data_IF_648334912414
#
_entry.id   IF_648334912414
#
_cell.length_a   1.000
_cell.length_b   1.000
_cell.length_c   1.000
_cell.angle_alpha   90.00
_cell.angle_beta   90.00
_cell.angle_gamma   90.00
#
_symmetry.space_group_name_H-M   'P 1'
#
loop_
_entity.id
_entity.type
_entity.pdbx_description
1 polymer ?
#
# COMPACT_ATOMS: atom_id res chain seq x y z
N UNK A 1 21.44 -7.21 17.06
CA UNK A 1 20.47 -7.44 16.32
C UNK A 1 19.94 -6.43 15.44
N UNK A 2 20.15 -5.33 15.15
CA UNK A 2 19.82 -4.17 14.38
C UNK A 2 20.89 -4.37 13.09
N UNK A 3 22.25 -4.82 13.10
CA UNK A 3 23.68 -5.06 11.92
C UNK A 3 22.49 -6.26 11.22
N UNK A 4 21.51 -7.02 11.80
CA UNK A 4 21.03 -8.44 10.88
C UNK A 4 19.61 -7.74 10.38
N UNK A 5 18.85 -7.39 10.91
CA UNK A 5 17.67 -6.44 10.28
C UNK A 5 18.48 -5.07 8.77
N UNK A 6 19.43 -4.62 9.01
CA UNK A 6 20.06 -4.11 8.08
C UNK A 6 20.17 -4.62 6.74
N UNK A 7 21.44 -5.69 7.22
CA UNK A 7 21.36 -6.84 6.09
C UNK A 7 20.07 -7.61 5.66
N UNK A 8 19.41 -7.90 6.02
CA UNK A 8 17.79 -8.11 5.23
C UNK A 8 17.41 -6.81 4.17
N UNK A 9 17.30 -6.16 5.27
CA UNK A 9 16.74 -4.80 4.18
C UNK A 9 17.67 -5.15 2.67
N UNK A 10 18.90 -4.68 3.04
CA UNK A 10 20.16 -4.77 1.46
C UNK A 10 19.67 -5.72 0.66
N UNK A 11 19.00 -6.85 1.48
CA UNK A 11 19.28 -8.07 0.39
C UNK A 11 17.71 -8.19 0.48
N UNK A 12 16.75 -7.36 0.15
CA UNK A 12 15.60 -7.21 -0.41
C UNK A 12 14.79 -8.33 0.42
N UNK A 13 15.27 -9.04 1.50
CA UNK A 13 14.36 -9.88 2.45
C UNK A 13 13.29 -9.51 3.25
N UNK A 14 13.54 -8.38 3.75
CA UNK A 14 12.67 -7.57 4.08
C UNK A 14 11.94 -5.98 3.58
N UNK A 15 11.10 -5.78 2.95
CA UNK A 15 10.98 -4.98 2.46
C UNK A 15 9.83 -4.28 3.14
N UNK A 16 9.96 -2.60 3.27
CA UNK A 16 8.85 -1.75 3.75
C UNK A 16 8.03 -1.27 2.28
N UNK A 17 6.54 -1.05 2.98
CA UNK A 17 5.29 -0.84 1.86
C UNK A 17 4.72 0.31 2.50
N UNK A 18 4.12 1.11 1.84
CA UNK A 18 3.67 2.65 2.48
C UNK A 18 5.01 3.55 3.03
N UNK A 19 5.52 2.90 4.58
CA UNK A 19 6.62 3.46 5.01
C UNK A 19 5.99 4.88 5.73
N UNK A 20 4.89 5.58 5.96
CA UNK A 20 4.50 6.13 6.66
C UNK A 20 4.67 5.79 8.20
N UNK A 21 4.15 6.66 8.96
CA UNK A 21 4.01 6.58 10.65
C UNK A 21 2.48 5.32 10.93
N UNK A 22 1.79 5.65 9.95
CA UNK A 22 0.27 5.15 10.09
C UNK A 22 -0.22 4.29 8.39
N UNK A 23 -0.96 3.49 8.23
CA UNK A 23 -1.55 3.41 7.22
C UNK A 23 -3.00 4.86 7.87
N UNK A 24 -3.21 6.04 7.23
CA UNK A 24 -3.91 6.79 7.19
C UNK A 24 -4.89 6.55 6.92
N UNK A 25 -6.32 6.86 7.63
CA UNK A 25 -7.27 7.11 6.85
C UNK A 25 -7.72 8.10 5.64
N UNK A 26 -8.52 7.80 4.90
CA UNK A 26 -8.56 8.56 3.42
C UNK A 26 -10.05 9.55 3.20
N UNK A 27 -10.92 9.64 4.52
CA UNK A 27 -12.04 10.26 4.24
C UNK A 27 -11.98 11.40 5.63
N UNK A 28 -11.37 11.47 6.82
CA UNK A 28 -11.62 12.35 7.28
C UNK A 28 -10.34 12.91 7.92
N UNK A 29 -9.05 12.25 6.74
CA UNK A 29 -7.70 13.14 7.11
C UNK A 29 -7.30 14.55 6.45
N UNK A 30 -6.96 15.62 6.83
CA UNK A 30 -6.11 16.47 6.00
C UNK A 30 -4.89 16.26 5.42
N UNK A 31 -4.66 16.70 3.83
CA UNK A 31 -3.65 16.48 2.87
C UNK A 31 -2.37 16.60 3.71
N UNK A 32 -2.25 17.99 4.55
CA UNK A 32 -0.79 18.09 5.27
C UNK A 32 -0.58 17.29 6.32
N UNK A 33 -1.53 16.59 7.06
CA UNK A 33 -1.65 15.82 7.86
C UNK A 33 -0.82 14.43 7.51
N UNK A 34 -1.38 13.99 6.66
CA UNK A 34 -1.19 12.67 5.34
C UNK A 34 0.52 13.07 5.15
N UNK A 35 0.55 13.87 4.69
CA UNK A 35 2.24 14.27 4.40
C UNK A 35 3.47 14.47 5.48
N UNK A 36 2.92 14.71 6.49
CA UNK A 36 3.10 15.24 7.90
C UNK A 36 4.00 13.48 8.19
N UNK A 37 2.88 12.62 8.29
CA UNK A 37 2.68 11.34 8.85
C UNK A 37 3.69 10.49 7.49
N UNK A 38 3.81 10.08 6.80
CA UNK A 38 4.26 9.74 5.61
C UNK A 38 5.84 10.26 5.77
N UNK A 39 5.76 11.56 5.58
CA UNK A 39 7.59 12.42 5.87
C UNK A 39 8.22 11.86 7.24
N UNK A 40 7.72 11.57 8.85
CA UNK A 40 8.40 11.38 9.61
C UNK A 40 8.46 9.72 9.01
N UNK A 41 7.59 8.63 8.80
CA UNK A 41 7.92 7.27 8.50
C UNK A 41 9.05 7.62 7.74
N UNK A 42 8.94 8.18 6.39
CA UNK A 42 10.23 8.12 5.27
C UNK A 42 11.20 8.39 5.68
N UNK A 43 11.70 9.46 6.69
CA UNK A 43 12.98 10.16 7.14
C UNK A 43 13.53 9.11 8.08
N UNK A 44 12.85 8.73 9.38
CA UNK A 44 12.53 7.02 10.06
C UNK A 44 13.84 6.47 9.33
N UNK A 45 13.05 5.80 8.07
CA UNK A 45 13.39 4.60 7.10
C UNK A 45 14.36 5.01 6.29
N UNK A 46 14.87 6.12 6.05
CA UNK A 46 16.28 6.64 5.22
C UNK A 46 16.85 6.71 6.09
N UNK A 47 17.32 7.16 7.68
CA UNK A 47 18.45 7.39 8.61
C UNK A 47 18.58 6.05 8.52
N UNK A 48 17.93 4.86 9.02
CA UNK A 48 18.12 3.63 9.15
C UNK A 48 18.51 2.77 8.28
N UNK A 49 18.37 2.69 7.16
CA UNK A 49 18.20 1.84 6.08
C UNK A 49 19.01 2.43 4.92
N UNK A 50 18.95 4.18 4.55
CA UNK A 50 19.02 4.51 3.57
C UNK A 50 18.19 3.90 2.15
N UNK A 51 18.64 3.92 1.01
CA UNK A 51 18.22 3.91 -0.22
C UNK A 51 17.44 2.63 -0.51
N UNK A 52 17.80 1.76 0.13
CA UNK A 52 17.76 0.29 0.39
C UNK A 52 16.38 0.20 1.24
N UNK A 53 15.64 1.15 1.74
CA UNK A 53 14.11 1.28 2.97
C UNK A 53 13.68 2.06 2.12
N UNK A 54 13.88 2.55 1.16
CA UNK A 54 12.86 3.39 0.57
C UNK A 54 11.54 2.67 -0.09
N UNK A 55 10.06 2.62 0.79
CA UNK A 55 9.07 1.78 -0.12
C UNK A 55 9.03 2.29 -1.13
N UNK A 56 8.29 1.51 -2.18
CA UNK A 56 7.87 1.56 -3.28
C UNK A 56 6.45 1.73 -4.00
N UNK A 57 6.06 0.78 -3.07
CA UNK A 57 4.59 0.53 -3.04
C UNK A 57 3.30 0.92 -2.02
N UNK A 58 2.90 1.93 -2.04
CA UNK A 58 1.85 2.20 -1.06
C UNK A 58 0.41 1.28 -0.55
N UNK A 59 0.12 0.50 0.33
CA UNK A 59 -0.71 0.00 1.13
C UNK A 59 -1.30 0.14 1.87
N UNK A 60 -3.01 0.18 1.24
CA UNK A 60 -4.26 1.01 1.78
C UNK A 60 -5.17 -0.55 2.03
N UNK A 61 -4.56 -0.85 2.24
CA UNK A 61 -5.61 -2.67 2.61
C UNK A 61 -6.52 -2.35 3.38
N UNK A 62 -6.90 -0.97 4.50
CA UNK A 62 -8.06 -1.23 5.63
C UNK A 62 -8.90 -0.32 5.46
N UNK A 63 -8.58 1.11 4.36
CA UNK A 63 -9.62 2.51 4.98
C UNK A 63 -10.79 2.08 4.53
N UNK A 64 -11.43 3.02 4.39
CA UNK A 64 -13.21 2.56 3.99
C UNK A 64 -13.26 3.64 2.98
N UNK A 65 -13.06 3.16 1.93
CA UNK A 65 -12.82 3.74 0.85
C UNK A 65 -11.16 4.88 0.59
N UNK A 66 -11.30 5.04 -0.62
CA UNK A 66 -9.80 5.24 -1.06
C UNK A 66 -10.38 7.22 -1.74
N UNK A 67 -9.63 7.66 -1.40
CA UNK A 67 -9.61 9.21 -1.93
C UNK A 67 -8.42 9.73 -3.23
N UNK A 68 -9.30 10.12 -4.19
CA UNK A 68 -8.22 10.92 -5.07
C UNK A 68 -7.02 11.02 -4.59
N UNK A 69 -7.11 12.21 -3.89
CA UNK A 69 -6.29 13.24 -3.39
C UNK A 69 -5.32 12.06 -2.35
N UNK A 70 -5.71 11.16 -1.92
CA UNK A 70 -3.68 10.18 -1.67
C UNK A 70 -3.46 9.89 -2.84
N UNK A 71 -4.11 8.96 -3.57
CA UNK A 71 -3.49 8.74 -4.91
C UNK A 71 -2.22 9.81 -5.72
N UNK A 72 -2.91 11.36 -5.67
CA UNK A 72 -1.93 11.56 -6.30
C UNK A 72 -1.06 12.51 -5.49
N UNK A 73 -0.90 12.33 -3.99
CA UNK A 73 -0.23 12.55 -2.71
C UNK A 73 0.98 11.66 -3.09
N UNK A 74 0.32 9.71 -2.97
CA UNK A 74 1.78 8.91 -3.04
C UNK A 74 2.33 9.00 -4.72
N UNK A 75 1.69 9.41 -5.77
CA UNK A 75 2.36 9.75 -7.02
C UNK A 75 3.43 10.50 -6.79
N UNK A 76 3.24 11.80 -6.30
CA UNK A 76 4.24 12.52 -5.90
C UNK A 76 5.36 12.58 -4.71
N UNK A 77 5.25 11.75 -4.07
CA UNK A 77 6.18 10.73 -3.48
C UNK A 77 6.82 10.20 -4.07
N UNK A 78 6.46 9.87 -5.69
CA UNK A 78 7.56 9.05 -5.79
C UNK A 78 6.98 6.84 -5.64
N UNK A 79 6.17 6.83 -5.33
CA UNK A 79 5.38 5.55 -5.54
C UNK A 79 5.29 4.96 -6.74
N UNK A 80 5.68 3.80 -6.67
CA UNK A 80 5.12 3.16 -8.17
C UNK A 80 3.70 2.77 -8.26
N UNK A 81 3.50 2.19 -7.17
CA UNK A 81 1.81 1.63 -7.33
C UNK A 81 1.47 2.25 -6.04
N UNK A 82 -0.11 1.44 -5.99
CA UNK A 82 -0.85 1.68 -4.49
C UNK A 82 -1.73 0.53 -4.54
N UNK A 83 -1.66 -0.54 -3.68
CA UNK A 83 -2.68 -1.69 -3.33
C UNK A 83 -3.64 -1.50 -2.33
N UNK A 84 -5.26 -2.06 -2.47
CA UNK A 84 -6.34 -1.07 -2.14
C UNK A 84 -7.11 -2.40 -1.66
N UNK A 85 -7.05 -2.77 -0.47
CA UNK A 85 -7.98 -4.01 0.21
C UNK A 85 -9.77 -3.49 0.02
N UNK A 86 -10.33 -2.34 0.40
CA UNK A 86 -11.82 -2.23 -0.02
C UNK A 86 -12.33 -1.03 -0.70
N UNK A 87 -13.09 -1.48 -1.65
CA UNK A 87 -13.91 -0.88 -2.22
C UNK A 87 -15.09 -1.05 -2.29
N UNK A 88 -16.28 -0.21 -3.50
CA UNK A 88 -17.58 -1.25 -3.11
C UNK A 88 -17.48 -2.57 -3.62
N UNK A 89 -18.66 -2.98 -3.44
CA UNK A 89 -19.13 -4.27 -3.41
C UNK A 89 -19.62 -4.35 -5.16
N UNK A 90 -20.33 -3.91 -5.59
CA UNK A 90 -20.79 -3.91 -6.95
C UNK A 90 -19.68 -3.62 -7.63
N UNK A 91 -19.12 -2.01 -7.62
CA UNK A 91 -17.45 -1.93 -8.13
C UNK A 91 -16.46 -3.34 -8.31
N UNK A 92 -16.46 -3.48 -6.65
CA UNK A 92 -15.32 -5.47 -6.94
C UNK A 92 -16.33 -6.16 -8.06
N UNK A 93 -17.12 -6.63 -8.10
CA UNK A 93 -17.91 -7.57 -8.84
C UNK A 93 -17.70 -7.32 -10.15
N UNK A 94 -18.07 -6.44 -10.86
CA UNK A 94 -17.88 -5.63 -11.79
C UNK A 94 -16.88 -5.74 -12.61
N UNK A 95 -15.69 -5.46 -11.47
CA UNK A 95 -14.05 -4.87 -12.18
C UNK A 95 -13.38 -7.03 -12.20
N UNK A 96 -14.17 -7.51 -11.21
CA UNK A 96 -13.26 -8.71 -11.47
C UNK A 96 -14.35 -9.63 -12.21
N UNK A 97 -15.38 -9.40 -12.84
CA UNK A 97 -15.79 -9.79 -14.12
C UNK A 97 -15.51 -9.34 -15.50
N UNK A 98 -14.82 -8.09 -15.48
CA UNK A 98 -14.87 -7.29 -16.33
C UNK A 98 -12.72 -7.50 -16.57
N UNK A 99 -12.33 -7.57 -15.64
CA UNK A 99 -10.81 -8.41 -15.66
C UNK A 99 -10.33 -6.58 -15.52
N UNK A 100 -11.01 -5.77 -14.57
CA UNK A 100 -10.68 -4.38 -14.34
C UNK A 100 -10.20 -4.13 -13.12
N UNK A 101 -9.65 -5.03 -12.49
CA UNK A 101 -8.96 -5.12 -10.81
C UNK A 101 -7.54 -4.15 -10.53
N UNK A 102 -6.71 -3.55 -12.02
CA UNK A 102 -5.76 -3.64 -12.17
C UNK A 102 -5.90 -2.15 -13.17
N UNK A 103 -5.34 -1.00 -12.79
CA UNK A 103 -5.44 0.18 -13.16
C UNK A 103 -4.20 1.43 -13.42
N UNK A 104 -4.38 2.32 -13.83
CA UNK A 104 -3.71 3.08 -14.01
C UNK A 104 -4.63 4.52 -13.52
N UNK A 105 -4.45 4.61 -12.12
CA UNK A 105 -5.68 5.99 -11.71
C UNK A 105 -5.09 6.98 -11.69
N UNK A 106 -5.56 8.07 -12.74
CA UNK A 106 -5.41 9.49 -12.99
C UNK A 106 -5.78 10.35 -11.68
N UNK A 107 -5.09 10.41 -10.86
CA UNK A 107 -5.43 11.16 -9.35
C UNK A 107 -5.58 12.91 -9.56
N UNK A 108 -5.27 13.04 -10.15
CA UNK A 108 -5.27 14.97 -10.69
C UNK A 108 -5.91 15.20 -11.63
N UNK A 109 -6.67 16.41 -12.44
CA UNK A 109 -6.97 17.22 -13.41
C UNK A 109 -5.72 18.07 -13.69
N UNK A 110 -5.09 18.65 -12.49
CA UNK A 110 -4.47 19.47 -13.05
C UNK A 110 -2.53 19.43 -13.33
N UNK A 111 -2.17 17.98 -12.82
CA UNK A 111 -0.73 17.55 -12.86
C UNK A 111 -0.09 16.32 -13.99
N UNK A 112 -1.57 16.31 -14.69
CA UNK A 112 -1.31 14.90 -15.90
C UNK A 112 -0.81 13.71 -15.58
N UNK A 113 0.79 13.30 -15.96
CA UNK A 113 0.99 11.85 -15.60
C UNK A 113 2.17 11.82 -14.33
N UNK A 114 2.12 13.84 -13.54
CA UNK A 114 2.61 13.00 -12.11
C UNK A 114 1.94 12.90 -11.45
N UNK A 115 0.48 12.46 -11.69
CA UNK A 115 -0.53 12.33 -10.82
C UNK A 115 -0.99 10.59 -11.26
N UNK A 116 -0.69 10.08 -12.29
CA UNK A 116 -1.00 8.80 -13.07
C UNK A 116 0.10 7.76 -11.61
N UNK A 117 -1.16 6.88 -11.43
CA UNK A 117 -0.58 5.88 -10.29
C UNK A 117 -0.88 4.34 -10.57
N UNK A 118 -0.20 3.10 -10.88
CA UNK A 118 -0.62 2.56 -10.76
C UNK A 118 -0.97 1.69 -9.93
N UNK A 119 -2.66 1.25 -9.92
CA UNK A 119 -3.61 0.84 -8.53
C UNK A 119 -4.12 -0.92 -8.87
N UNK A 120 -4.14 -1.26 -8.25
CA UNK A 120 -4.43 -2.63 -7.80
C UNK A 120 -5.51 -3.19 -6.69
N UNK A 121 -6.75 -3.26 -6.96
CA UNK A 121 -7.39 -3.72 -5.88
C UNK A 121 -7.27 -5.46 -5.63
N UNK A 122 -7.31 -5.71 -4.23
CA UNK A 122 -6.76 -7.47 -4.35
C UNK A 122 -8.02 -8.20 -4.26
N UNK A 123 -7.70 -9.39 -4.14
CA UNK A 123 -8.75 -10.37 -4.71
C UNK A 123 -9.27 -10.78 -3.68
N UNK A 124 -9.13 -10.94 -2.57
CA UNK A 124 -9.21 -11.76 -1.04
C UNK A 124 -9.72 -10.66 -0.23
N UNK A 125 -9.74 -9.51 -0.53
CA UNK A 125 -9.36 -8.01 0.53
C UNK A 125 -8.04 -8.37 0.79
N UNK A 126 -7.96 -8.47 2.01
CA UNK A 126 -6.49 -8.66 2.30
C UNK A 126 -5.85 -10.15 3.77
N UNK A 127 -6.98 -11.10 3.19
CA UNK A 127 -6.97 -12.30 3.99
C UNK A 127 -6.27 -13.27 2.80
N UNK A 128 -5.76 -14.49 3.39
CA UNK A 128 -4.88 -15.70 2.74
C UNK A 128 -6.04 -16.10 1.90
N UNK A 129 -6.11 -16.61 0.74
CA UNK A 129 -7.05 -17.91 0.17
C UNK A 129 -7.91 -18.77 1.27
N UNK A 130 -8.55 -19.27 1.18
CA UNK A 130 -9.15 -20.38 2.10
C UNK A 130 -7.63 -21.91 1.72
N UNK A 131 -8.08 -22.26 3.25
CA UNK A 131 -7.39 -23.10 3.27
C UNK A 131 -5.94 -23.01 3.28
N UNK A 132 -5.41 -21.73 3.24
CA UNK A 132 -3.99 -21.17 2.97
C UNK A 132 -3.63 -20.49 4.30
N UNK A 133 -4.24 -19.98 5.72
CA UNK A 133 -3.74 -19.52 6.70
C UNK A 133 -3.13 -20.25 7.33
N UNK A 134 -1.84 -20.08 7.55
CA UNK A 134 -0.83 -20.79 8.41
C UNK A 134 -0.54 -20.25 9.52
N UNK A 135 -1.16 -18.84 10.30
CA UNK A 135 -0.91 -18.12 11.18
C UNK A 135 -1.84 -19.14 12.72
N UNK A 136 -0.92 -18.93 13.52
CA UNK A 136 -1.15 -19.28 14.75
C UNK A 136 -2.81 -19.14 15.26
N UNK A 137 -3.42 -18.27 15.01
CA UNK A 137 -4.69 -17.98 15.05
C UNK A 137 -5.94 -18.91 14.30
N UNK A 138 -4.99 -19.38 13.22
CA UNK A 138 -6.00 -20.31 12.41
C UNK A 138 -5.95 -21.73 12.55
N UNK A 139 -7.30 -22.03 12.09
CA UNK A 139 -7.34 -23.83 12.19
C UNK A 139 -7.54 -24.40 10.71
N UNK A 140 -6.41 -24.24 10.14
CA UNK A 140 -6.53 -25.03 8.87
C UNK A 140 -5.43 -25.89 9.27
N UNK A 141 -5.29 -27.14 8.42
CA UNK A 141 -4.38 -28.33 8.07
C UNK A 141 -3.11 -27.48 7.58
N UNK A 142 -2.41 -27.85 8.34
CA UNK A 142 -0.64 -28.15 8.16
C UNK A 142 -0.28 -28.51 6.73
N UNK A 143 0.80 -27.80 6.14
CA UNK A 143 1.18 -28.51 4.83
C UNK A 143 1.98 -29.90 5.27
N UNK A 144 1.76 -31.03 4.88
CA UNK A 144 2.36 -32.85 5.41
C UNK A 144 3.20 -33.22 4.51
#
# INVERSE_FOLDING_TARGET
MQNKVKKFVNEGRLEFISGGWCMNDEASTQYSSIIDQHSLGAEFLHEQFGECGRPKIGWQIDPFGHSREQASIFALMGFDGLFLGRIDHEDYTTRFRTKTMEMVWKASSNLDRQSWLFTGVLPNRYVPPDSFCFDQRCSNDPIM
#
